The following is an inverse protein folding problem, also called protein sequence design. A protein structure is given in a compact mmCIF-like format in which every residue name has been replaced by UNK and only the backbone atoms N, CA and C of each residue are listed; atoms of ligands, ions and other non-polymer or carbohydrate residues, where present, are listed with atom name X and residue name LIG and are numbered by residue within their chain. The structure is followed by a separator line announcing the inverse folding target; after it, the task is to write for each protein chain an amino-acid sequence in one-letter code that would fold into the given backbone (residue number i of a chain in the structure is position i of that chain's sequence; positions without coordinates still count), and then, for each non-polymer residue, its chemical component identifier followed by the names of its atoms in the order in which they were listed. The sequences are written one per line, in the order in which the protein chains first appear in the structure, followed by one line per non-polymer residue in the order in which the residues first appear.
data_IF_678830266147
#
_entry.id   IF_678830266147
#
_cell.length_a   1.000
_cell.length_b   1.000
_cell.length_c   1.000
_cell.angle_alpha   90.00
_cell.angle_beta   90.00
_cell.angle_gamma   90.00
#
_symmetry.space_group_name_H-M   'P 1'
#
loop_
_entity.id
_entity.type
_entity.pdbx_description
1 polymer ?
#
# COMPACT_ATOMS: atom_id res chain seq x y z
N UNK A 1 10.48 10.02 -0.82
CA UNK A 1 9.45 10.07 0.34
C UNK A 1 8.79 11.57 0.48
N UNK A 2 9.21 12.21 0.02
CA UNK A 2 8.49 13.85 -0.09
C UNK A 2 7.49 13.66 -0.78
N UNK A 3 7.48 13.29 -2.09
CA UNK A 3 6.17 12.82 -2.47
C UNK A 3 4.71 12.31 -2.10
N UNK A 4 5.22 11.06 -1.19
CA UNK A 4 4.46 10.16 -0.22
C UNK A 4 4.34 11.76 0.81
N UNK A 5 4.93 12.60 1.08
CA UNK A 5 4.52 13.15 2.41
C UNK A 5 3.66 13.95 1.30
N UNK A 6 3.70 14.36 0.43
CA UNK A 6 2.96 15.62 -0.55
C UNK A 6 1.69 15.29 -0.67
N UNK A 7 1.21 13.69 -0.66
CA UNK A 7 0.16 13.16 -1.09
C UNK A 7 -0.45 12.97 0.13
N UNK A 8 0.19 12.53 0.96
CA UNK A 8 -0.79 12.62 2.46
C UNK A 8 -1.29 13.56 3.07
N UNK A 9 -0.46 14.57 2.64
CA UNK A 9 -0.91 15.84 3.25
C UNK A 9 -1.78 16.63 2.38
N UNK A 10 -2.07 16.20 0.80
CA UNK A 10 -2.95 16.74 0.11
C UNK A 10 -4.39 16.19 0.73
N UNK A 11 -4.67 14.71 0.66
CA UNK A 11 -5.46 13.68 1.24
C UNK A 11 -5.88 14.23 2.64
N UNK A 12 -5.04 14.75 3.88
CA UNK A 12 -5.68 15.06 5.32
C UNK A 12 -6.21 16.23 4.72
N UNK A 13 -5.59 17.37 3.96
CA UNK A 13 -6.10 18.92 3.86
C UNK A 13 -7.37 18.90 3.00
N UNK A 14 -7.74 17.88 2.01
CA UNK A 14 -8.82 17.88 1.35
C UNK A 14 -10.16 17.55 1.99
N UNK A 15 -10.00 15.71 2.78
CA UNK A 15 -11.31 14.89 3.41
C UNK A 15 -10.82 15.56 4.51
N UNK A 16 -12.22 14.91 5.64
CA UNK A 16 -11.91 15.15 7.13
C UNK A 16 -11.72 13.78 7.54
N UNK A 17 -10.30 13.87 7.51
CA UNK A 17 -9.52 12.69 8.06
C UNK A 17 -10.16 12.27 9.86
N UNK A 18 -10.67 12.95 10.32
CA UNK A 18 -11.23 13.05 11.62
C UNK A 18 -12.70 11.79 11.59
N UNK A 19 -13.00 11.86 10.12
CA UNK A 19 -14.25 11.00 9.84
C UNK A 19 -13.85 9.66 8.60
N UNK A 20 -12.90 10.05 8.95
CA UNK A 20 -11.76 8.40 7.43
C UNK A 20 -12.06 7.44 8.49
N UNK A 21 -12.60 6.12 8.55
CA UNK A 21 -12.46 5.23 9.56
C UNK A 21 -11.29 4.10 9.43
N UNK A 22 -10.92 3.93 8.19
CA UNK A 22 -9.78 3.45 7.48
C UNK A 22 -9.23 3.69 6.49
N UNK A 23 -8.06 3.37 5.50
CA UNK A 23 -7.25 3.26 4.97
C UNK A 23 -6.49 2.41 4.36
N UNK A 24 -6.80 1.68 2.96
CA UNK A 24 -5.94 0.68 2.82
C UNK A 24 -4.97 1.07 1.49
N UNK A 25 -3.84 0.61 1.96
CA UNK A 25 -2.62 1.41 1.08
C UNK A 25 -2.40 -0.36 0.55
N UNK A 26 -2.12 -0.10 -1.02
CA UNK A 26 -1.32 -1.12 -1.93
C UNK A 26 -0.25 -0.87 -2.55
N UNK A 27 0.72 -1.76 -3.36
CA UNK A 27 1.52 -0.96 -4.25
C UNK A 27 1.09 -2.11 -5.35
N UNK A 28 1.78 -1.13 -6.58
CA UNK A 28 1.32 -1.60 -7.65
C UNK A 28 2.02 -3.17 -7.69
N UNK A 29 1.29 -3.79 -8.30
CA UNK A 29 1.35 -5.18 -8.83
C UNK A 29 0.29 -5.54 -10.17
N UNK A 30 0.99 -6.38 -10.91
CA UNK A 30 0.41 -6.79 -12.15
C UNK A 30 1.02 -7.82 -12.26
N UNK A 31 0.18 -8.57 -13.60
CA UNK A 31 0.39 -9.93 -14.37
C UNK A 31 1.19 -9.27 -15.44
N UNK A 32 2.11 -10.20 -15.77
CA UNK A 32 3.31 -9.98 -16.72
C UNK A 32 2.32 -10.05 -18.19
N UNK A 33 1.75 -10.03 -18.65
CA UNK A 33 0.93 -9.44 -19.88
C UNK A 33 -0.10 -8.15 -19.95
N UNK A 34 -0.10 -7.51 -19.11
CA UNK A 34 -0.38 -5.91 -18.58
C UNK A 34 1.11 -5.34 -18.57
N UNK A 35 2.34 -5.46 -18.69
CA UNK A 35 2.80 -5.05 -18.98
C UNK A 35 3.60 -4.15 -20.47
N UNK A 36 3.16 -5.42 -20.93
CA UNK A 36 3.10 -5.30 -22.59
C UNK A 36 1.80 -3.88 -22.96
N UNK A 37 1.01 -4.25 -22.73
CA UNK A 37 -0.38 -3.12 -22.66
C UNK A 37 -0.05 -1.90 -22.39
N UNK A 38 0.31 -1.95 -21.04
CA UNK A 38 0.73 -0.56 -20.59
C UNK A 38 2.01 0.38 -21.62
N UNK A 39 2.94 -0.78 -21.70
CA UNK A 39 3.55 -0.20 -22.69
C UNK A 39 3.53 0.44 -23.85
N UNK A 40 2.95 0.06 -24.34
CA UNK A 40 2.42 0.29 -25.81
C UNK A 40 1.28 1.59 -25.88
N UNK A 41 0.33 1.67 -24.76
CA UNK A 41 -0.28 2.80 -24.71
C UNK A 41 0.73 4.33 -23.68
N UNK A 42 1.74 3.62 -22.93
CA UNK A 42 2.15 4.80 -22.16
C UNK A 42 3.86 4.70 -22.11
N UNK A 43 4.07 4.84 -23.74
CA UNK A 43 5.70 4.42 -23.55
C UNK A 43 6.84 5.17 -22.57
N UNK A 44 6.26 6.31 -22.34
CA UNK A 44 7.17 7.22 -20.97
C UNK A 44 6.81 6.54 -19.42
N UNK A 45 6.17 5.98 -19.48
CA UNK A 45 6.04 5.34 -17.83
C UNK A 45 7.10 4.95 -17.56
N UNK A 46 6.93 5.51 -16.03
CA UNK A 46 8.25 4.86 -15.07
C UNK A 46 7.78 3.69 -14.68
N UNK A 47 6.92 3.70 -14.28
CA UNK A 47 6.23 2.15 -13.37
C UNK A 47 7.31 0.78 -13.32
N UNK A 48 7.56 0.66 -14.66
CA UNK A 48 8.53 -0.55 -14.85
C UNK A 48 9.89 -0.63 -15.07
N UNK A 49 10.68 0.93 -14.09
CA UNK A 49 11.97 1.18 -14.37
C UNK A 49 12.64 0.28 -13.24
N UNK A 50 12.18 0.00 -12.41
CA UNK A 50 12.49 -0.79 -10.74
C UNK A 50 11.98 -2.11 -11.02
N UNK A 51 13.10 -2.75 -10.67
CA UNK A 51 12.99 -4.62 -10.97
C UNK A 51 12.05 -5.13 -10.12
N UNK A 52 10.95 -5.95 -10.81
CA UNK A 52 9.95 -6.45 -10.57
C UNK A 52 10.21 -7.56 -10.16
N UNK A 53 9.72 -8.44 -9.22
CA UNK A 53 9.44 -10.28 -8.53
C UNK A 53 8.16 -10.54 -8.82
N UNK A 54 8.22 -12.02 -9.39
CA UNK A 54 6.85 -12.48 -9.19
C UNK A 54 6.44 -12.97 -7.75
N UNK A 55 5.46 -12.66 -7.39
CA UNK A 55 4.25 -13.26 -6.32
C UNK A 55 4.02 -14.74 -6.13
N UNK A 56 4.07 -15.29 -5.27
CA UNK A 56 2.94 -16.41 -5.24
C UNK A 56 1.66 -16.65 -5.71
N UNK A 57 1.07 -15.16 -6.42
CA UNK A 57 -0.20 -15.48 -7.14
C UNK A 57 -0.16 -15.40 -8.31
N UNK A 58 1.74 -15.56 -9.17
CA UNK A 58 1.77 -14.92 -10.49
C UNK A 58 1.62 -13.43 -10.62
N UNK A 59 1.58 -12.87 -10.44
CA UNK A 59 1.43 -11.20 -10.13
C UNK A 59 2.94 -10.81 -9.59
N UNK A 60 3.84 -9.52 -10.55
CA UNK A 60 5.05 -9.08 -10.52
C UNK A 60 4.71 -7.97 -9.21
N UNK A 61 5.58 -7.66 -8.69
CA UNK A 61 5.61 -6.26 -7.76
C UNK A 61 7.00 -5.66 -7.15
N UNK A 62 7.02 -4.82 -6.97
CA UNK A 62 8.34 -4.05 -6.69
C UNK A 62 9.19 -5.41 -5.25
N UNK A 63 10.55 -5.06 -5.25
CA UNK A 63 11.00 -5.60 -4.54
C UNK A 63 10.41 -5.84 -3.07
N UNK A 64 10.57 -6.49 -2.16
CA UNK A 64 10.30 -6.46 -0.68
C UNK A 64 10.15 -5.57 0.36
N UNK A 65 11.81 -5.47 0.38
CA UNK A 65 11.76 -4.16 1.26
C UNK A 65 11.78 -3.24 0.93
N UNK A 66 11.23 -2.70 -0.69
CA UNK A 66 11.26 -1.62 -1.17
C UNK A 66 9.37 -1.21 -0.62
N UNK A 67 8.64 -2.49 -1.00
CA UNK A 67 7.33 -2.45 -0.74
C UNK A 67 6.87 -1.76 0.91
N UNK A 68 7.81 -2.61 1.85
CA UNK A 68 7.88 -2.31 3.60
C UNK A 68 8.43 -1.13 3.67
N UNK A 69 9.17 0.04 3.05
CA UNK A 69 10.02 1.37 3.14
C UNK A 69 8.74 2.05 3.08
N UNK A 70 8.04 1.95 1.86
CA UNK A 70 6.97 2.89 1.61
C UNK A 70 5.90 2.62 2.10
N UNK A 71 5.35 1.32 2.70
CA UNK A 71 4.36 0.86 3.45
C UNK A 71 4.48 1.92 4.86
N UNK A 72 5.56 1.68 5.02
CA UNK A 72 6.23 2.09 6.58
C UNK A 72 6.45 3.92 6.50
N UNK A 73 7.06 4.38 5.60
CA UNK A 73 6.85 5.71 5.64
C UNK A 73 5.47 6.36 5.15
N UNK A 74 4.32 6.20 4.24
CA UNK A 74 3.28 6.66 4.14
C UNK A 74 1.88 6.28 5.62
N UNK A 75 2.34 5.06 5.86
CA UNK A 75 1.72 4.77 7.46
C UNK A 75 2.00 5.74 8.44
N UNK A 76 3.50 5.94 8.63
CA UNK A 76 3.99 7.08 9.72
C UNK A 76 3.32 8.52 9.36
N UNK A 77 3.41 8.80 8.20
CA UNK A 77 2.94 9.82 8.07
C UNK A 77 1.29 10.22 8.14
N UNK A 78 0.55 9.62 7.64
CA UNK A 78 -1.20 9.28 8.32
C UNK A 78 -1.26 8.84 9.51
N UNK A 79 -0.45 8.31 10.35
CA UNK A 79 -0.76 7.92 11.89
C UNK A 79 -0.12 9.17 12.87
N UNK A 80 0.49 10.31 12.13
CA UNK A 80 0.76 11.95 12.58
C UNK A 80 -0.13 12.61 12.18
N UNK A 81 -1.05 11.99 11.34
CA UNK A 81 -2.19 13.11 11.40
C UNK A 81 -3.20 12.57 11.92
N UNK A 82 -3.61 11.33 12.24
CA UNK A 82 -4.56 10.39 12.87
C UNK A 82 -4.70 9.56 13.76
N UNK A 83 -4.00 9.35 14.79
CA UNK A 83 -3.73 8.27 15.88
C UNK A 83 -4.55 7.38 15.39
N UNK A 84 -6.04 7.25 15.39
CA UNK A 84 -7.18 6.45 15.64
C UNK A 84 -6.71 5.86 13.96
N UNK A 85 -6.55 6.37 13.32
CA UNK A 85 -7.00 5.87 11.50
C UNK A 85 -6.48 4.52 11.90
N UNK A 86 -7.23 3.95 11.22
CA UNK A 86 -6.94 2.15 11.09
C UNK A 86 -6.42 2.20 9.41
N UNK A 87 -5.18 1.48 9.50
CA UNK A 87 -4.80 1.20 7.98
C UNK A 87 -4.60 -0.38 7.73
N UNK A 88 -4.59 -0.97 6.49
CA UNK A 88 -4.97 -1.81 6.42
C UNK A 88 -4.38 -2.18 4.47
N UNK A 89 -3.58 -3.23 4.74
CA UNK A 89 -2.14 -3.47 3.97
C UNK A 89 -3.12 -4.45 2.64
N UNK A 90 -3.36 -3.78 1.20
CA UNK A 90 -4.05 -4.42 0.52
C UNK A 90 -3.81 -5.46 -0.65
N UNK A 91 -4.34 -6.52 -0.44
CA UNK A 91 -3.23 -8.32 -1.33
C UNK A 91 -1.86 -8.28 -0.65
N UNK A 92 -1.41 -8.12 0.54
CA UNK A 92 0.46 -8.40 1.11
C UNK A 92 -0.17 -9.73 2.17
N UNK A 93 1.34 -10.05 2.27
CA UNK A 93 1.56 -10.93 3.05
C UNK A 93 1.34 -11.06 4.69
N UNK A 94 1.31 -11.89 4.90
CA UNK A 94 1.40 -11.92 6.98
C UNK A 94 2.60 -11.23 7.04
N UNK A 95 3.61 -11.72 6.82
CA UNK A 95 4.90 -10.89 6.88
C UNK A 95 4.93 -9.64 6.90
N UNK A 96 4.52 -9.30 5.61
CA UNK A 96 4.51 -7.67 5.22
C UNK A 96 3.50 -7.10 6.34
N UNK A 97 2.32 -7.12 6.80
CA UNK A 97 1.38 -7.07 7.94
C UNK A 97 2.37 -6.73 9.24
N UNK A 98 3.18 -7.48 9.30
CA UNK A 98 3.72 -7.53 10.73
C UNK A 98 4.93 -6.69 11.06
N UNK A 99 5.86 -6.77 9.50
CA UNK A 99 6.47 -6.34 9.10
C UNK A 99 6.33 -4.33 9.35
N UNK A 100 5.09 -4.19 8.71
CA UNK A 100 4.70 -2.23 8.88
C UNK A 100 3.81 -2.05 9.90
N UNK A 101 2.97 -2.53 10.28
CA UNK A 101 1.80 -2.77 11.39
C UNK A 101 1.90 -3.14 12.29
N UNK A 102 2.39 -4.00 12.95
CA UNK A 102 2.93 -5.13 14.15
C UNK A 102 1.80 -5.98 14.69
N UNK A 103 0.87 -6.10 13.62
CA UNK A 103 -0.61 -6.86 13.63
C UNK A 103 -0.47 -7.97 12.35
N UNK A 104 -0.79 -8.94 12.65
CA UNK A 104 -1.08 -9.68 11.36
C UNK A 104 -2.53 -10.68 11.42
N UNK A 105 -3.59 -10.04 10.37
CA UNK A 105 -4.79 -10.67 10.41
C UNK A 105 -4.69 -12.11 10.10
N UNK A 106 -4.94 -13.09 10.74
CA UNK A 106 -4.60 -14.57 10.01
C UNK A 106 -6.28 -15.33 10.09
N UNK A 107 -7.48 -14.13 10.04
CA UNK A 107 -8.61 -15.00 10.08
C UNK A 107 -9.85 -13.59 9.61
N UNK A 108 -10.88 -13.84 8.60
CA UNK A 108 -11.66 -12.93 8.34
C UNK A 108 -12.51 -12.34 9.80
N UNK A 109 -12.44 -12.73 11.17
CA UNK A 109 -12.88 -12.35 12.46
C UNK A 109 -11.79 -11.34 12.82
N UNK A 110 -10.58 -11.27 12.25
CA UNK A 110 -9.38 -10.56 12.84
C UNK A 110 -9.19 -9.39 12.06
N UNK A 111 -9.49 -9.38 10.56
CA UNK A 111 -10.27 -8.35 9.27
C UNK A 111 -11.22 -7.28 9.80
N UNK A 112 -12.49 -8.29 10.29
CA UNK A 112 -13.61 -7.41 10.66
C UNK A 112 -13.00 -6.84 12.49
N UNK A 113 -12.14 -6.85 13.18
CA UNK A 113 -12.04 -6.25 14.35
C UNK A 113 -11.28 -5.14 14.20
N UNK A 114 -10.04 -5.61 12.80
CA UNK A 114 -9.17 -4.46 12.42
C UNK A 114 -9.94 -3.36 11.56
N UNK A 115 -10.96 -3.15 11.48
CA UNK A 115 -11.86 -2.52 10.52
C UNK A 115 -13.22 -2.02 11.40
N UNK A 116 -13.26 -2.45 12.61
CA UNK A 116 -14.62 -2.21 13.72
C UNK A 116 -15.66 -2.92 12.39
N UNK A 117 -15.45 -3.65 12.31
CA UNK A 117 -17.10 -4.08 11.31
C UNK A 117 -17.99 -4.76 12.31
#
# INVERSE_FOLDING_TARGET
EEAYQQLVDILCDTLPIDKVEWVSLGSFRYRPTLKSIINNRHPETHLFRSEHFPGKDGKFRYFRPLRNQAYKTIRGYLMSRSKELSIYLCMETSEIWEDVTGKTPRSDKKLDQFFDL
#
